data_IF_515226960526
#
_entry.id   IF_515226960526
#
_cell.length_a   1.000
_cell.length_b   1.000
_cell.length_c   1.000
_cell.angle_alpha   90.00
_cell.angle_beta   90.00
_cell.angle_gamma   90.00
#
_symmetry.space_group_name_H-M   'P 1'
#
loop_
_entity.id
_entity.type
_entity.pdbx_description
1 polymer ?
#
# COMPACT_ATOMS: atom_id res chain seq x y z
N UNK A 1 -12.79 9.58 28.18
CA UNK A 1 -11.25 9.64 27.78
C UNK A 1 -10.47 9.67 28.91
N UNK A 2 -9.48 9.19 29.62
CA UNK A 2 -8.27 9.32 30.40
C UNK A 2 -7.03 9.77 30.77
N UNK A 3 -6.54 10.74 30.61
CA UNK A 3 -5.05 10.42 30.51
C UNK A 3 -4.40 11.58 31.35
N UNK A 4 -3.73 11.39 32.14
CA UNK A 4 -2.44 12.29 32.39
C UNK A 4 -2.52 13.76 31.80
N UNK A 5 -2.45 14.81 32.40
CA UNK A 5 -2.84 16.27 32.43
C UNK A 5 -1.44 16.82 31.23
N UNK A 6 -0.60 16.39 31.18
CA UNK A 6 0.69 16.47 30.95
C UNK A 6 1.01 15.96 29.42
N UNK A 7 -0.11 15.30 28.93
CA UNK A 7 0.08 14.58 27.59
C UNK A 7 -1.45 15.14 27.19
N UNK A 8 -1.92 15.60 27.65
CA UNK A 8 -3.10 16.49 26.78
C UNK A 8 -3.32 17.04 25.44
N UNK A 9 -2.06 17.36 25.21
CA UNK A 9 -1.99 17.70 23.74
C UNK A 9 -1.52 16.44 22.84
N UNK A 10 -1.14 15.62 23.11
CA UNK A 10 -0.71 14.62 22.40
C UNK A 10 -2.10 13.67 22.29
N UNK A 11 -2.75 13.53 23.46
CA UNK A 11 -4.06 12.62 23.56
C UNK A 11 -5.29 13.31 22.26
N UNK A 12 -5.36 14.60 22.14
CA UNK A 12 -6.34 15.97 21.59
C UNK A 12 -5.46 15.94 20.11
N UNK A 13 -4.09 15.46 19.72
CA UNK A 13 -4.12 15.70 18.69
C UNK A 13 -4.62 13.89 17.90
N UNK A 14 -3.82 12.89 18.66
CA UNK A 14 -4.20 11.81 18.43
C UNK A 14 -5.72 11.33 18.42
N UNK A 15 -6.63 11.94 19.05
CA UNK A 15 -7.73 11.71 19.21
C UNK A 15 -8.28 12.75 17.61
N UNK A 16 -8.35 13.80 17.25
CA UNK A 16 -8.30 14.73 15.97
C UNK A 16 -8.03 14.24 14.86
N UNK A 17 -6.30 13.93 14.81
CA UNK A 17 -6.37 12.59 13.76
C UNK A 17 -7.17 11.57 13.36
N UNK A 18 -7.34 10.57 14.67
CA UNK A 18 -8.79 9.52 14.21
C UNK A 18 -10.09 9.45 13.92
N UNK A 19 -10.41 10.76 14.10
CA UNK A 19 -11.41 11.24 14.34
C UNK A 19 -11.46 11.40 13.13
N UNK A 20 -10.96 12.34 12.48
CA UNK A 20 -10.69 12.73 10.93
C UNK A 20 -10.52 11.72 9.99
N UNK A 21 -9.93 10.64 10.39
CA UNK A 21 -9.22 9.52 9.47
C UNK A 21 -10.52 8.41 9.89
N UNK A 22 -10.88 8.15 10.75
CA UNK A 22 -12.44 7.81 11.22
C UNK A 22 -13.89 7.70 10.55
N UNK A 23 -13.85 9.05 9.49
CA UNK A 23 -14.88 10.19 8.90
C UNK A 23 -14.58 9.78 7.41
N UNK A 24 -12.98 9.89 6.96
CA UNK A 24 -12.95 9.28 6.16
C UNK A 24 -12.84 8.16 5.71
N UNK A 25 -12.37 7.44 5.99
CA UNK A 25 -12.56 5.66 6.11
C UNK A 25 -13.95 5.52 5.40
N UNK A 26 -15.01 5.67 6.58
CA UNK A 26 -16.24 5.39 6.95
C UNK A 26 -16.97 6.01 5.16
N UNK A 27 -16.37 6.59 4.77
CA UNK A 27 -16.98 7.70 3.21
C UNK A 27 -15.92 6.40 2.06
N UNK A 28 -14.93 6.27 2.48
CA UNK A 28 -13.90 5.25 1.14
C UNK A 28 -14.35 3.91 1.40
N UNK A 29 -14.90 3.18 2.23
CA UNK A 29 -14.84 1.66 2.46
C UNK A 29 -16.43 1.51 2.60
N UNK A 30 -17.22 2.37 3.07
CA UNK A 30 -18.51 2.19 2.63
C UNK A 30 -19.21 1.01 4.55
N UNK A 31 -17.93 0.93 5.39
CA UNK A 31 -18.29 0.50 6.58
C UNK A 31 -17.92 1.10 7.90
N UNK A 32 -18.62 1.19 8.87
CA UNK A 32 -17.65 1.48 9.96
C UNK A 32 -18.00 0.93 11.31
N UNK A 33 -16.54 1.12 12.05
CA UNK A 33 -15.84 0.80 13.21
C UNK A 33 -17.03 0.66 14.31
N UNK A 34 -17.79 -0.06 15.28
CA UNK A 34 -18.50 -0.53 16.53
C UNK A 34 -17.90 0.61 17.12
N UNK A 35 -16.59 0.44 17.42
CA UNK A 35 -15.91 1.56 18.60
C UNK A 35 -14.39 1.28 18.40
N UNK A 36 -13.24 2.83 18.42
CA UNK A 36 -12.19 2.08 17.97
C UNK A 36 -11.37 2.39 19.43
N UNK A 37 -10.31 1.84 19.98
CA UNK A 37 -10.34 2.29 21.14
C UNK A 37 -8.10 2.46 20.96
N UNK A 38 -7.79 3.68 20.96
CA UNK A 38 -5.92 3.94 21.07
C UNK A 38 -5.35 4.05 22.42
N UNK A 39 -4.60 3.05 22.74
CA UNK A 39 -3.76 2.90 23.95
C UNK A 39 -2.61 3.35 23.43
N UNK A 40 -1.57 3.72 24.07
CA UNK A 40 -0.26 4.43 24.09
C UNK A 40 0.30 2.96 25.01
N UNK A 41 1.63 2.76 24.70
CA UNK A 41 2.25 1.66 25.55
C UNK A 41 3.89 2.24 25.01
N UNK A 42 4.42 1.94 26.50
CA UNK A 42 6.52 2.67 26.42
C UNK A 42 7.09 1.47 25.48
N UNK A 43 7.73 1.90 25.09
CA UNK A 43 9.07 1.67 24.07
C UNK A 43 9.77 0.57 24.47
N UNK A 44 9.03 -0.42 25.46
CA UNK A 44 10.04 -1.61 25.74
C UNK A 44 10.78 -3.11 24.49
N UNK A 45 11.49 -3.37 24.42
CA UNK A 45 12.65 -3.90 23.95
C UNK A 45 11.89 -5.45 23.25
N UNK A 46 10.58 -5.71 23.91
CA UNK A 46 10.08 -7.11 23.75
C UNK A 46 8.38 -7.04 22.87
N UNK A 47 8.74 -5.58 22.84
CA UNK A 47 7.38 -4.81 21.83
C UNK A 47 8.02 -4.63 20.46
N UNK A 48 9.16 -4.67 20.53
CA UNK A 48 10.11 -4.03 18.79
C UNK A 48 10.60 -2.57 19.28
N UNK A 49 10.52 -2.37 20.79
CA UNK A 49 11.40 -0.60 21.34
C UNK A 49 10.84 -0.01 20.59
N UNK A 50 11.56 0.90 19.77
CA UNK A 50 11.25 2.18 19.26
C UNK A 50 11.42 1.82 17.76
N UNK A 51 10.71 0.89 17.07
CA UNK A 51 11.20 0.41 15.79
C UNK A 51 9.43 0.05 15.20
N UNK A 52 8.59 -0.61 16.55
CA UNK A 52 7.29 -0.80 16.28
C UNK A 52 7.00 0.49 16.56
N UNK A 53 6.35 0.81 15.60
CA UNK A 53 5.27 2.56 15.26
C UNK A 53 3.70 2.10 16.46
N UNK A 54 3.44 1.27 16.08
CA UNK A 54 2.02 1.17 16.08
C UNK A 54 1.72 -0.66 15.79
N UNK A 55 0.79 -1.42 16.28
CA UNK A 55 0.17 -2.58 15.94
C UNK A 55 -1.71 -2.64 16.06
N UNK A 56 -2.31 -3.00 15.49
CA UNK A 56 -3.65 -4.26 16.07
C UNK A 56 -3.37 -5.65 15.95
N UNK A 57 -3.52 -6.20 16.46
CA UNK A 57 -3.76 -8.14 16.68
C UNK A 57 -4.00 -8.61 15.71
N UNK A 58 -3.10 -9.88 14.75
CA UNK A 58 -3.90 -10.17 13.69
C UNK A 58 -5.21 -10.86 14.42
N UNK A 59 -5.02 -11.25 15.57
CA UNK A 59 -6.56 -12.04 16.10
C UNK A 59 -7.84 -11.21 16.51
N UNK A 60 -7.42 -9.91 16.78
CA UNK A 60 -8.39 -8.48 16.77
C UNK A 60 -9.19 -8.14 15.45
N UNK A 61 -8.56 -8.39 14.52
CA UNK A 61 -8.26 -7.96 12.92
C UNK A 61 -9.08 -8.79 12.50
N UNK A 62 -8.81 -10.59 13.23
CA UNK A 62 -10.00 -11.35 12.20
C UNK A 62 -11.06 -11.53 13.57
N UNK A 63 -11.17 -11.10 13.89
CA UNK A 63 -12.32 -10.81 15.06
C UNK A 63 -13.61 -9.81 14.54
N UNK A 64 -12.97 -9.04 13.29
CA UNK A 64 -14.05 -7.91 12.60
C UNK A 64 -13.41 -6.51 13.19
N UNK A 65 -12.00 -6.61 13.14
CA UNK A 65 -11.52 -5.19 13.34
C UNK A 65 -11.63 -4.57 14.99
N UNK A 66 -11.87 -5.61 16.11
CA UNK A 66 -12.52 -5.18 17.26
C UNK A 66 -11.42 -4.77 18.29
N UNK A 67 -9.96 -4.73 18.24
CA UNK A 67 -9.26 -4.98 19.20
C UNK A 67 -8.88 -3.35 19.42
N UNK A 68 -7.78 -2.97 20.80
CA UNK A 68 -7.74 -1.71 20.60
C UNK A 68 -6.44 -1.76 19.82
N UNK A 69 -6.45 -0.36 19.03
CA UNK A 69 -5.18 0.05 18.36
C UNK A 69 -4.08 0.77 19.15
N UNK A 70 -2.43 0.22 19.21
CA UNK A 70 -1.61 0.19 20.49
C UNK A 70 -0.78 1.01 19.15
N UNK A 71 -0.71 2.02 20.26
CA UNK A 71 0.70 3.39 19.83
C UNK A 71 2.07 3.36 20.64
N UNK A 72 2.93 3.52 20.06
CA UNK A 72 4.16 3.33 20.83
C UNK A 72 4.46 4.64 21.31
N UNK A 73 4.74 5.20 22.47
CA UNK A 73 4.75 6.47 22.75
C UNK A 73 5.84 7.66 22.14
N UNK A 74 6.90 7.03 21.86
CA UNK A 74 8.30 7.41 20.94
C UNK A 74 7.65 8.01 20.04
N UNK A 75 6.32 7.61 19.00
CA UNK A 75 6.01 8.54 18.07
C UNK A 75 5.90 10.04 18.41
N UNK A 76 5.39 10.22 19.69
CA UNK A 76 5.63 11.96 19.91
C UNK A 76 6.46 12.83 20.09
N UNK A 77 7.71 11.93 19.51
CA UNK A 77 9.11 12.37 19.29
C UNK A 77 9.43 12.78 18.06
N UNK A 78 8.63 11.60 17.19
CA UNK A 78 9.01 11.46 15.67
C UNK A 78 8.34 13.12 14.97
N UNK A 79 9.03 13.28 13.84
CA UNK A 79 8.90 14.84 12.96
C UNK A 79 6.90 14.68 12.32
N UNK A 80 6.67 15.58 12.24
CA UNK A 80 5.25 15.29 12.43
C UNK A 80 4.65 14.91 10.39
N UNK A 81 4.01 14.25 10.94
CA UNK A 81 3.17 13.20 10.04
C UNK A 81 3.34 11.87 10.06
N UNK A 82 4.33 11.54 10.89
CA UNK A 82 4.72 10.29 10.99
C UNK A 82 3.66 9.57 12.55
N UNK A 83 3.53 10.18 13.42
CA UNK A 83 1.97 9.92 14.34
C UNK A 83 1.19 9.70 13.56
N UNK A 84 0.86 10.43 12.81
CA UNK A 84 -0.67 10.79 12.39
C UNK A 84 -0.41 9.52 11.43
N UNK A 85 0.16 9.20 10.31
CA UNK A 85 0.25 8.11 9.67
C UNK A 85 0.32 6.79 10.16
N UNK A 86 0.54 6.82 11.18
CA UNK A 86 0.93 5.46 12.07
C UNK A 86 -0.51 4.88 11.94
N UNK A 87 -1.04 6.16 13.31
CA UNK A 87 -2.64 6.32 13.68
C UNK A 87 -3.51 6.16 12.42
N UNK A 88 -3.79 6.37 11.10
CA UNK A 88 -4.21 5.99 9.94
C UNK A 88 -3.72 4.47 9.10
N UNK A 89 -2.86 3.95 9.48
CA UNK A 89 -2.23 2.56 9.24
C UNK A 89 -2.96 1.81 10.12
N UNK A 90 -2.97 1.99 11.39
CA UNK A 90 -3.63 0.38 12.11
C UNK A 90 -5.21 0.83 12.19
N UNK A 91 -5.60 2.07 11.39
CA UNK A 91 -7.04 2.50 11.09
C UNK A 91 -7.11 1.43 10.22
N UNK A 92 -6.41 1.74 9.30
CA UNK A 92 -7.12 0.35 8.01
C UNK A 92 -6.80 -0.48 8.17
N UNK A 93 -6.07 -1.16 8.97
CA UNK A 93 -6.23 -2.58 9.43
C UNK A 93 -7.25 -3.24 9.98
N UNK A 94 -7.86 -2.14 10.80
CA UNK A 94 -9.09 -2.28 11.59
C UNK A 94 -10.64 -2.65 10.57
N UNK A 95 -10.30 -1.56 9.44
CA UNK A 95 -10.98 -1.63 8.56
C UNK A 95 -11.47 -2.64 7.35
N UNK A 96 -10.12 -3.15 6.90
CA UNK A 96 -9.61 -4.38 6.51
C UNK A 96 -10.40 -6.01 7.32
N UNK A 97 -10.01 -5.76 8.76
CA UNK A 97 -10.69 -6.75 8.95
C UNK A 97 -12.14 -7.14 9.08
N UNK A 98 -12.91 -5.59 8.95
CA UNK A 98 -14.29 -5.56 9.32
C UNK A 98 -15.05 -5.98 7.68
N UNK A 99 -13.96 -5.57 6.50
CA UNK A 99 -14.67 -5.77 5.50
C UNK A 99 -14.24 -7.30 4.90
N UNK A 100 -13.65 -8.16 5.88
CA UNK A 100 -13.67 -9.62 5.91
C UNK A 100 -12.28 -9.88 5.28
N UNK A 101 -10.67 -9.50 5.13
CA UNK A 101 -9.74 -9.84 5.22
C UNK A 101 -9.09 -9.99 5.99
N UNK A 102 -8.83 -11.59 6.01
CA UNK A 102 -8.33 -12.36 7.11
C UNK A 102 -6.82 -12.01 7.08
N UNK A 103 -6.04 -11.48 8.60
CA UNK A 103 -4.66 -11.44 8.66
C UNK A 103 -4.13 -12.52 9.01
N UNK A 104 -3.59 -12.79 8.18
CA UNK A 104 -2.50 -14.05 7.62
C UNK A 104 -1.30 -13.59 6.91
N UNK A 105 -0.26 -14.80 6.49
CA UNK A 105 0.80 -14.88 5.67
C UNK A 105 0.63 -14.28 4.67
N UNK A 106 -0.40 -15.14 3.63
CA UNK A 106 -0.56 -15.14 2.39
C UNK A 106 -1.50 -13.94 2.29
N UNK A 107 -1.84 -12.73 3.33
CA UNK A 107 -2.54 -11.76 3.23
C UNK A 107 -2.03 -10.43 3.55
N UNK A 108 -1.00 -10.70 4.45
CA UNK A 108 -0.05 -9.97 5.06
C UNK A 108 0.27 -8.35 4.55
N UNK A 109 1.08 -8.81 3.12
CA UNK A 109 1.33 -7.72 2.43
C UNK A 109 0.27 -6.95 1.62
N UNK A 110 -1.11 -7.57 1.48
CA UNK A 110 -2.07 -6.43 1.16
C UNK A 110 -2.35 -5.83 2.66
N UNK A 111 -2.49 -6.49 3.57
CA UNK A 111 -2.51 -5.26 4.99
C UNK A 111 -1.67 -3.96 5.04
N UNK A 112 -0.44 -4.10 4.76
CA UNK A 112 0.83 -3.17 5.21
C UNK A 112 0.58 -2.49 3.75
N UNK A 113 0.36 -3.26 2.62
CA UNK A 113 0.51 -2.39 1.31
C UNK A 113 -0.21 -1.14 1.47
N UNK A 114 -1.77 -1.66 2.22
CA UNK A 114 -3.27 -0.82 1.78
C UNK A 114 -2.81 -0.01 3.08
N UNK A 115 -2.87 -0.61 4.14
CA UNK A 115 -2.44 0.67 4.95
C UNK A 115 -1.45 1.47 4.80
N UNK A 116 -0.17 1.25 4.31
CA UNK A 116 0.28 2.01 3.89
C UNK A 116 0.67 3.39 3.14
N UNK A 117 0.04 2.78 2.21
CA UNK A 117 -0.74 3.85 0.87
C UNK A 117 -1.83 4.82 1.51
N UNK A 118 -2.56 3.94 2.12
CA UNK A 118 -4.15 4.95 2.51
C UNK A 118 -3.66 5.91 3.59
N UNK A 119 -2.99 5.25 4.71
CA UNK A 119 -2.38 6.52 5.28
C UNK A 119 -1.56 7.75 5.00
N UNK A 120 -0.66 7.80 3.83
CA UNK A 120 -0.73 9.02 2.97
C UNK A 120 -1.73 9.59 2.31
N UNK A 121 -2.20 8.81 1.62
CA UNK A 121 -3.27 9.53 0.66
C UNK A 121 -4.54 10.34 1.92
N UNK A 122 -5.13 9.59 2.85
CA UNK A 122 -5.81 10.12 3.83
C UNK A 122 -5.36 11.14 4.09
N UNK A 123 -4.01 10.89 4.83
CA UNK A 123 -3.36 12.43 6.02
C UNK A 123 -3.74 13.76 4.74
N UNK A 124 -2.46 13.19 3.43
CA UNK A 124 -3.10 14.30 2.71
C UNK A 124 -4.04 14.69 2.07
N UNK A 125 -5.35 13.99 2.44
CA UNK A 125 -6.83 14.09 2.30
C UNK A 125 -7.60 15.54 3.09
N UNK A 126 -6.94 15.21 4.67
CA UNK A 126 -7.46 15.54 6.14
C UNK A 126 -6.18 16.84 6.21
N UNK A 127 -5.59 17.35 5.52
CA UNK A 127 -4.80 18.38 5.56
C UNK A 127 -3.73 17.98 6.32
N UNK A 128 -2.81 17.21 6.68
CA UNK A 128 -1.60 16.35 7.32
C UNK A 128 -0.79 16.38 6.82
N UNK A 129 0.55 17.53 6.57
CA UNK A 129 1.77 17.75 5.78
C UNK A 129 2.54 16.27 6.15
N UNK A 130 2.64 15.17 5.30
CA UNK A 130 3.53 13.70 4.89
C UNK A 130 4.20 13.79 3.65
N UNK A 131 4.81 14.81 3.41
CA UNK A 131 5.81 14.96 1.94
C UNK A 131 7.17 14.70 2.56
N UNK A 132 7.44 14.93 3.30
CA UNK A 132 9.00 13.78 3.41
C UNK A 132 8.70 12.57 3.70
N UNK A 133 7.78 11.58 4.48
CA UNK A 133 7.41 10.83 4.72
C UNK A 133 6.93 9.94 3.51
N UNK A 134 6.17 10.54 2.17
CA UNK A 134 5.67 10.23 1.54
C UNK A 134 6.78 10.25 0.35
N UNK A 135 7.80 10.97 0.11
CA UNK A 135 8.69 11.12 -0.59
C UNK A 135 9.70 9.93 -0.35
N UNK A 136 10.18 9.70 0.71
CA UNK A 136 10.81 8.64 1.50
C UNK A 136 10.45 7.23 0.92
N UNK A 137 8.81 7.19 1.13
CA UNK A 137 8.29 5.51 0.80
C UNK A 137 8.30 5.59 -0.77
N UNK A 138 7.76 6.41 -1.66
CA UNK A 138 7.67 6.49 -3.06
C UNK A 138 9.18 6.54 -3.45
N UNK A 139 10.42 6.89 -3.36
CA UNK A 139 11.61 6.69 -3.35
C UNK A 139 12.04 5.56 -3.22
N UNK A 140 12.02 5.12 -1.88
CA UNK A 140 12.88 3.32 -1.55
C UNK A 140 12.11 2.49 -2.02
N UNK A 141 10.69 2.37 -2.02
CA UNK A 141 10.06 1.80 -2.90
C UNK A 141 10.26 1.42 -4.37
N UNK A 142 10.73 2.60 -5.23
CA UNK A 142 11.08 2.39 -6.44
C UNK A 142 12.38 2.04 -6.53
N UNK A 143 13.38 2.01 -5.61
CA UNK A 143 14.93 1.61 -5.22
C UNK A 143 14.51 0.33 -5.26
N UNK A 144 13.61 -0.38 -4.29
CA UNK A 144 14.15 -1.48 -4.08
C UNK A 144 13.52 -2.24 -5.55
N UNK A 145 11.98 -1.59 -5.95
CA UNK A 145 11.80 -2.14 -7.66
C UNK A 145 12.99 -2.28 -8.24
N UNK A 146 13.97 -1.16 -8.29
CA UNK A 146 15.18 -1.85 -9.53
C UNK A 146 16.18 -2.77 -9.02
N UNK A 147 16.69 -2.50 -7.50
CA UNK A 147 17.32 -3.10 -7.33
C UNK A 147 17.12 -5.11 -7.22
N UNK A 148 15.96 -5.10 -7.05
CA UNK A 148 15.29 -6.99 -7.20
C UNK A 148 15.17 -7.27 -8.46
N UNK A 149 14.91 -5.83 -9.71
CA UNK A 149 14.15 -6.41 -10.93
C UNK A 149 12.90 -6.23 -10.84
N UNK A 150 12.31 -5.99 -10.05
CA UNK A 150 10.88 -6.36 -9.88
C UNK A 150 10.68 -7.52 -9.47
N UNK A 151 11.26 -8.43 -8.88
CA UNK A 151 11.02 -9.60 -8.14
C UNK A 151 10.51 -9.29 -6.62
N UNK A 152 8.77 -9.45 -6.41
CA UNK A 152 8.66 -9.11 -4.79
C UNK A 152 7.81 -10.36 -4.56
N UNK A 153 7.60 -11.09 -5.67
CA UNK A 153 6.91 -12.30 -5.24
C UNK A 153 7.32 -12.84 -3.92
N UNK A 154 8.61 -13.10 -3.51
CA UNK A 154 8.46 -13.25 -1.34
C UNK A 154 7.52 -12.96 -0.98
N UNK A 155 6.97 -11.78 -1.10
CA UNK A 155 6.09 -10.93 -0.27
C UNK A 155 4.90 -12.16 -0.05
N UNK A 156 4.30 -13.10 -0.80
CA UNK A 156 3.81 -14.21 -0.63
C UNK A 156 3.99 -14.97 0.93
N UNK A 157 5.08 -14.86 1.23
CA UNK A 157 5.52 -15.63 2.83
C UNK A 157 6.29 -14.18 3.20
N UNK A 158 5.57 -13.57 4.12
CA UNK A 158 6.02 -12.55 4.82
C UNK A 158 7.31 -13.05 5.40
N UNK A 159 8.41 -12.57 5.31
CA UNK A 159 9.43 -12.59 5.93
C UNK A 159 9.72 -12.18 7.57
N UNK A 160 10.13 -12.50 8.47
CA UNK A 160 10.61 -12.78 9.69
C UNK A 160 11.99 -12.16 10.56
N UNK A 161 12.84 -11.89 9.56
CA UNK A 161 13.71 -11.08 10.10
C UNK A 161 13.74 -9.24 9.65
N UNK A 162 14.20 -8.72 10.43
CA UNK A 162 13.88 -7.21 10.53
C UNK A 162 14.49 -6.22 8.83
N UNK A 163 15.40 -6.72 7.82
CA UNK A 163 15.86 -6.30 6.80
C UNK A 163 14.88 -6.98 5.85
N UNK A 164 14.52 -7.91 5.99
CA UNK A 164 13.69 -8.10 5.09
C UNK A 164 12.19 -7.99 5.19
N UNK A 165 11.97 -7.78 6.57
CA UNK A 165 10.47 -6.90 6.24
C UNK A 165 10.23 -5.67 6.19
N UNK A 166 11.38 -5.20 6.05
CA UNK A 166 11.29 -3.64 5.61
C UNK A 166 11.26 -3.30 4.13
N UNK A 167 11.98 -4.93 3.39
CA UNK A 167 11.68 -4.70 2.44
C UNK A 167 10.29 -5.28 1.77
N UNK A 168 9.55 -6.08 2.72
CA UNK A 168 8.47 -6.76 2.15
C UNK A 168 7.33 -5.17 2.69
N UNK A 169 7.47 -4.68 3.54
CA UNK A 169 6.83 -2.94 3.73
C UNK A 169 6.65 -2.34 2.20
N UNK A 170 8.12 -2.38 1.81
CA UNK A 170 8.41 -1.53 0.76
C UNK A 170 7.61 -2.23 -0.82
N UNK A 171 7.78 -3.12 -0.71
CA UNK A 171 7.34 -4.17 -1.93
C UNK A 171 5.72 -3.73 -1.58
N UNK A 172 5.27 -4.21 -1.07
CA UNK A 172 4.01 -4.36 -0.88
C UNK A 172 3.56 -2.81 -0.69
N UNK A 173 3.98 -1.96 -0.49
CA UNK A 173 3.26 -0.18 -0.66
C UNK A 173 3.67 -0.45 -2.28
N UNK A 174 4.66 0.03 -2.93
CA UNK A 174 4.99 -0.25 -4.26
C UNK A 174 3.60 -1.02 -4.97
N UNK A 175 3.11 -1.62 -4.50
CA UNK A 175 2.17 -2.86 -6.17
C UNK A 175 1.26 -1.76 -5.60
N UNK A 176 0.72 -1.48 -4.72
CA UNK A 176 -0.23 -1.28 -4.29
C UNK A 176 -0.61 0.41 -4.12
N UNK A 177 0.45 0.99 -4.17
CA UNK A 177 0.77 2.02 -4.75
C UNK A 177 0.57 2.31 -6.68
N UNK A 178 1.40 1.28 -7.59
CA UNK A 178 1.54 1.68 -8.95
C UNK A 178 -0.08 1.26 -9.40
N UNK A 179 -0.84 -0.02 -8.41
CA UNK A 179 -1.88 0.03 -9.07
C UNK A 179 -2.98 0.59 -8.55
N UNK A 180 -2.79 1.13 -7.51
CA UNK A 180 -3.96 2.52 -7.14
C UNK A 180 -4.11 3.66 -7.68
N UNK A 181 -2.93 4.18 -8.04
CA UNK A 181 -2.61 5.68 -8.58
C UNK A 181 -2.58 5.52 -9.97
N UNK A 182 -2.19 4.66 -11.16
CA UNK A 182 -3.03 3.86 -12.15
C UNK A 182 -4.45 3.79 -12.63
N UNK A 183 -5.36 3.47 -11.43
CA UNK A 183 -6.57 3.05 -11.30
C UNK A 183 -7.22 4.16 -10.51
N UNK A 184 -7.02 5.54 -10.72
CA UNK A 184 -8.25 6.37 -9.88
C UNK A 184 -7.57 6.78 -8.41
N UNK A 185 -6.64 6.07 -8.18
CA UNK A 185 -5.67 6.51 -6.78
C UNK A 185 -7.39 6.27 -5.96
N UNK A 186 -7.22 6.99 -4.77
CA UNK A 186 -8.49 6.93 -3.57
C UNK A 186 -9.78 6.38 -4.06
N UNK A 187 -10.17 6.92 -5.57
CA UNK A 187 -11.50 6.40 -6.02
C UNK A 187 -11.35 4.92 -6.35
N UNK A 188 -10.16 4.59 -7.16
CA UNK A 188 -9.73 2.81 -6.79
C UNK A 188 -9.98 2.41 -5.81
N UNK A 189 -9.44 2.49 -4.32
CA UNK A 189 -9.31 2.30 -3.05
C UNK A 189 -10.69 2.09 -3.05
N UNK A 190 -11.77 3.09 -3.02
CA UNK A 190 -12.99 2.66 -2.51
C UNK A 190 -14.08 1.73 -3.55
N UNK A 191 -13.25 1.34 -4.53
CA UNK A 191 -13.88 0.36 -6.02
C UNK A 191 -13.57 -0.78 -4.76
N UNK A 192 -12.32 -1.12 -4.47
CA UNK A 192 -11.27 -2.27 -3.96
C UNK A 192 -12.17 -2.42 -2.56
N UNK A 193 -12.60 -1.71 -1.67
CA UNK A 193 -13.12 -2.06 -0.45
C UNK A 193 -15.09 -1.97 -0.91
N UNK A 194 -15.21 -1.74 -2.14
CA UNK A 194 -16.43 -2.45 -2.48
C UNK A 194 -16.84 -4.18 -3.37
N UNK A 195 -15.44 -4.13 -3.59
CA UNK A 195 -15.38 -5.87 -4.24
C UNK A 195 -15.22 -6.37 -2.91
N UNK A 196 -13.93 -6.24 -1.85
CA UNK A 196 -13.57 -6.71 -0.23
C UNK A 196 -14.71 -7.21 0.33
N UNK A 197 -15.90 -6.62 0.62
CA UNK A 197 -17.47 -6.83 1.34
C UNK A 197 -18.17 -8.23 0.66
N UNK A 198 -17.69 -8.13 -0.57
CA UNK A 198 -18.71 -9.34 -1.43
C UNK A 198 -18.59 -10.67 -0.47
N UNK A 199 -17.40 -10.86 -0.42
CA UNK A 199 -16.62 -12.30 0.06
C UNK A 199 -15.47 -12.00 1.34
N UNK A 200 -15.08 -13.18 1.95
CA UNK A 200 -13.90 -13.24 2.87
C UNK A 200 -13.09 -13.42 2.01
N UNK A 201 -11.31 -12.95 2.34
CA UNK A 201 -10.46 -13.30 1.49
C UNK A 201 -9.04 -13.14 2.40
N UNK A 202 -8.89 -14.44 2.02
CA UNK A 202 -7.48 -14.92 2.91
C UNK A 202 -6.20 -15.70 1.66
N UNK A 203 -6.33 -15.77 0.82
CA UNK A 203 -5.29 -16.05 -0.14
C UNK A 203 -5.00 -14.41 -0.73
N UNK A 204 -3.34 -14.74 -1.23
CA UNK A 204 -2.97 -13.41 -2.24
C UNK A 204 -3.68 -13.88 -3.51
N UNK A 205 -4.29 -14.95 -4.04
CA UNK A 205 -4.86 -14.91 -5.28
C UNK A 205 -6.53 -14.23 -5.30
N UNK A 206 -6.72 -14.10 -4.03
CA UNK A 206 -8.74 -13.44 -3.70
C UNK A 206 -8.42 -12.60 -3.64
N UNK A 207 -7.13 -11.70 -3.39
CA UNK A 207 -6.79 -10.29 -3.01
C UNK A 207 -6.64 -10.07 -4.76
N UNK A 208 -5.68 -10.54 -5.62
CA UNK A 208 -5.55 -9.97 -6.79
C UNK A 208 -7.26 -10.18 -7.86
N UNK A 209 -7.59 -10.92 -7.01
CA UNK A 209 -9.32 -11.23 -8.40
C UNK A 209 -9.74 -10.03 -7.38
N UNK A 210 -9.92 -9.83 -6.32
CA UNK A 210 -10.49 -8.24 -5.70
C UNK A 210 -10.29 -7.10 -6.77
N UNK A 211 -8.70 -6.93 -6.89
CA UNK A 211 -8.32 -6.08 -7.42
C UNK A 211 -8.73 -5.80 -8.83
N UNK A 212 -8.93 -6.89 -9.41
CA UNK A 212 -8.96 -7.51 -11.10
C UNK A 212 -10.37 -6.46 -10.93
N UNK A 213 -11.21 -7.64 -10.42
CA UNK A 213 -12.71 -6.72 -10.36
C UNK A 213 -12.91 -4.93 -9.99
N UNK A 214 -12.31 -3.99 -9.18
CA UNK A 214 -11.94 -2.95 -8.50
C UNK A 214 -11.57 -2.57 -10.05
N UNK A 215 -10.40 -3.19 -10.58
CA UNK A 215 -9.96 -2.50 -12.19
C UNK A 215 -10.92 -1.85 -13.07
N UNK A 216 -11.68 -3.72 -13.59
CA UNK A 216 -12.52 -3.74 -14.48
C UNK A 216 -11.54 -4.52 -15.36
N UNK A 217 -10.17 -4.81 -14.92
CA UNK A 217 -9.23 -5.71 -15.95
C UNK A 217 -8.32 -7.16 -15.20
N UNK A 218 -7.62 -7.94 -15.78
CA UNK A 218 -7.13 -9.10 -15.08
C UNK A 218 -5.61 -8.66 -14.66
N UNK A 219 -5.45 -8.15 -13.79
CA UNK A 219 -4.13 -7.96 -12.93
C UNK A 219 -3.30 -9.18 -12.42
N UNK A 220 -4.01 -10.15 -12.87
CA UNK A 220 -3.05 -11.33 -12.66
C UNK A 220 -1.55 -11.46 -13.48
N UNK A 221 -1.75 -11.13 -14.98
CA UNK A 221 -0.30 -11.53 -15.05
C UNK A 221 0.95 -10.14 -14.86
N UNK A 222 0.99 -9.07 -14.31
CA UNK A 222 1.32 -8.03 -13.20
C UNK A 222 1.91 -8.39 -12.29
N UNK A 223 0.96 -9.47 -11.26
CA UNK A 223 1.60 -9.99 -10.32
C UNK A 223 2.72 -11.00 -10.43
N UNK A 224 2.27 -12.02 -11.39
CA UNK A 224 2.91 -13.02 -11.99
C UNK A 224 4.22 -12.75 -12.49
N UNK A 225 4.27 -11.43 -13.43
CA UNK A 225 5.82 -11.17 -13.78
C UNK A 225 6.63 -10.34 -12.36
N UNK A 226 5.36 -10.15 -11.49
CA UNK A 226 6.30 -9.79 -10.32
C UNK A 226 6.94 -10.98 -9.21
N UNK A 227 6.55 -11.84 -9.53
CA UNK A 227 7.05 -13.61 -9.37
C UNK A 227 6.26 -13.68 -8.26
N UNK A 228 4.90 -13.29 -8.08
CA UNK A 228 4.31 -13.84 -7.39
C UNK A 228 3.79 -15.60 -8.39
N UNK A 229 3.31 -16.81 -7.62
CA UNK A 229 2.23 -18.17 -7.78
C UNK A 229 1.77 -17.91 -6.97
N UNK A 230 1.03 -19.38 -8.30
CA UNK A 230 -0.53 -19.36 -8.07
C UNK A 230 -1.64 -18.55 -7.89
N UNK A 231 -1.37 -17.13 -9.04
CA UNK A 231 -2.60 -16.45 -8.98
C UNK A 231 -3.52 -16.66 -10.60
N UNK A 232 -5.07 -17.04 -10.04
CA UNK A 232 -5.59 -17.32 -10.67
C UNK A 232 -6.25 -15.99 -11.69
N UNK A 233 -6.56 -16.18 -12.99
CA UNK A 233 -7.25 -15.27 -14.01
C UNK A 233 -8.24 -14.68 -13.30
N UNK A 234 -8.23 -13.27 -13.30
CA UNK A 234 -10.21 -12.73 -13.05
C UNK A 234 -9.88 -12.71 -14.88
N UNK A 235 -11.59 -13.48 -14.56
CA UNK A 235 -12.52 -12.97 -16.10
C UNK A 235 -13.92 -12.35 -15.76
N UNK A 236 -13.89 -11.73 -16.74
CA UNK A 236 -15.63 -10.85 -16.04
C UNK A 236 -16.96 -12.16 -16.34
N UNK A 237 -17.45 -12.14 -15.21
CA UNK A 237 -18.70 -13.00 -15.25
C UNK A 237 -19.37 -12.72 -17.00
N UNK A 238 -20.04 -13.85 -17.50
CA UNK A 238 -20.78 -12.60 -18.34
C UNK A 238 -22.11 -12.51 -18.10
N UNK A 239 -22.08 -10.80 -18.18
CA UNK A 239 -23.71 -10.43 -17.73
C UNK A 239 -24.95 -11.00 -18.38
N UNK A 240 -25.47 -11.71 -18.17
CA UNK A 240 -26.82 -12.33 -18.40
C UNK A 240 -27.55 -11.47 -18.64
N UNK A 241 -27.56 -10.95 -20.18
CA UNK A 241 -28.33 -9.86 -20.42
C UNK A 241 -27.41 -8.35 -21.00
N UNK A 242 -26.70 -8.81 -22.62
CA UNK A 242 -27.68 -8.51 -23.43
C UNK A 242 -26.24 -8.69 -24.77
N UNK A 243 -26.16 -9.70 -25.71
CA UNK A 243 -25.49 -9.58 -26.89
C UNK A 243 -25.83 -8.27 -27.37
N UNK A 244 -24.81 -7.79 -27.81
CA UNK A 244 -24.84 -7.22 -28.60
C UNK A 244 -23.15 -7.21 -29.32
N UNK A 245 -23.62 -8.15 -30.51
CA UNK A 245 -22.35 -8.83 -31.21
C UNK A 245 -21.48 -7.40 -31.60
N UNK A 246 -20.82 -6.48 -31.60
CA UNK A 246 -19.47 -5.99 -32.43
C UNK A 246 -18.70 -6.87 -32.49
N UNK A 247 -18.40 -7.59 -33.33
CA UNK A 247 -16.72 -7.28 -33.99
C UNK A 247 -16.22 -6.36 -34.54
N UNK A 248 -15.77 -5.88 -33.71
CA UNK A 248 -14.50 -4.23 -33.47
C UNK A 248 -13.15 -5.59 -34.20
N UNK A 249 -12.94 -5.01 -35.44
CA UNK A 249 -11.65 -5.50 -35.88
C UNK A 249 -10.47 -4.18 -35.81
N UNK A 250 -9.56 -4.49 -34.92
CA UNK A 250 -8.76 -3.67 -35.12
C UNK A 250 -7.78 -2.99 -36.24
N UNK A 251 -8.49 -1.30 -36.02
CA UNK A 251 -7.76 -0.62 -37.47
C UNK A 251 -6.13 -0.57 -37.10
N UNK A 252 -5.91 -0.58 -38.55
CA UNK A 252 -4.77 0.35 -38.97
C UNK A 252 -3.80 1.62 -37.68
N UNK A 253 -4.94 1.95 -37.26
CA UNK A 253 -4.81 3.25 -36.21
C UNK A 253 -3.88 2.61 -34.59
N UNK A 254 -4.79 1.71 -34.50
CA UNK A 254 -4.44 1.21 -33.49
C UNK A 254 -2.98 0.41 -33.34
N UNK A 255 -2.72 -0.54 -34.23
CA UNK A 255 -1.22 -0.64 -34.35
C UNK A 255 -0.67 0.26 -34.46
N UNK A 256 -0.85 1.32 -35.22
CA UNK A 256 0.69 2.85 -34.94
C UNK A 256 0.81 3.27 -33.56
N UNK A 257 -0.44 3.35 -33.40
CA UNK A 257 -0.27 4.30 -31.06
C UNK A 257 0.47 2.98 -30.57
N UNK A 258 0.46 1.43 -30.98
CA UNK A 258 1.14 0.40 -30.22
C UNK A 258 3.03 1.10 -31.06
N UNK A 259 2.95 0.64 -32.05
CA UNK A 259 4.29 1.13 -32.48
C UNK A 259 5.20 2.58 -31.64
N UNK A 260 4.10 3.45 -31.77
CA UNK A 260 4.67 4.87 -31.50
C UNK A 260 5.33 4.67 -29.96
N UNK A 261 4.05 4.26 -29.01
CA UNK A 261 4.40 3.81 -27.59
C UNK A 261 5.26 3.08 -27.50
N UNK A 262 5.89 1.75 -27.94
CA UNK A 262 7.30 0.96 -27.52
C UNK A 262 8.41 1.89 -28.28
N UNK A 263 8.29 2.69 -29.49
CA UNK A 263 9.49 3.23 -29.72
C UNK A 263 9.85 4.50 -28.93
N UNK A 264 8.71 5.37 -28.23
CA UNK A 264 8.85 5.73 -27.34
C UNK A 264 9.26 5.32 -26.29
N UNK A 265 9.00 4.34 -25.84
CA UNK A 265 9.43 3.57 -24.44
C UNK A 265 10.94 3.22 -24.62
N UNK A 266 11.92 2.83 -25.73
CA UNK A 266 12.98 2.67 -26.37
C UNK A 266 13.76 3.65 -26.30
N UNK A 267 13.29 5.07 -26.66
CA UNK A 267 14.30 5.48 -26.56
C UNK A 267 14.07 6.45 -25.24
N UNK A 268 13.42 6.33 -24.14
CA UNK A 268 13.42 6.41 -23.00
C UNK A 268 14.52 5.82 -22.08
N UNK A 269 14.35 4.52 -22.60
CA UNK A 269 15.63 3.96 -21.79
C UNK A 269 16.53 3.63 -22.83
N UNK A 270 16.99 4.37 -23.87
CA UNK A 270 18.29 4.05 -24.03
C UNK A 270 19.11 5.88 -24.03
N UNK A 271 17.99 6.72 -23.48
CA UNK A 271 18.50 8.24 -22.38
C UNK A 271 19.03 7.89 -21.01
N UNK A 272 18.65 7.08 -20.38
CA UNK A 272 18.54 6.16 -19.19
C UNK A 272 19.36 5.91 -19.29
N UNK A 273 19.28 4.99 -20.26
CA UNK A 273 20.87 4.26 -20.07
C UNK A 273 22.25 4.51 -20.23
N UNK A 274 22.42 5.56 -21.45
CA UNK A 274 23.35 6.48 -21.74
C UNK A 274 24.04 7.45 -20.81
N UNK A 275 22.83 7.58 -20.22
CA UNK A 275 22.80 9.26 -19.19
C UNK A 275 23.53 8.65 -17.74
N UNK A 276 23.15 7.74 -17.11
CA UNK A 276 23.37 6.40 -15.96
C UNK A 276 25.14 5.64 -17.11
N UNK A 277 25.44 5.65 -17.47
CA UNK A 277 26.76 4.92 -18.13
C UNK A 277 27.30 6.48 -18.32
N UNK A 278 27.45 7.25 -18.51
CA UNK A 278 28.54 8.50 -18.28
C UNK A 278 28.55 8.98 -16.74
N UNK A 279 27.11 9.32 -16.32
CA UNK A 279 27.51 9.51 -15.17
C UNK A 279 28.66 8.64 -14.41
N UNK A 280 28.16 7.00 -14.49
CA UNK A 280 29.01 6.15 -13.80
C UNK A 280 30.86 5.98 -14.68
N UNK A 281 30.98 6.45 -15.52
CA UNK A 281 32.11 7.05 -16.15
C UNK A 281 32.53 8.06 -15.38
N UNK A 282 32.15 9.24 -15.34
CA UNK A 282 32.06 10.46 -14.54
C UNK A 282 32.50 10.10 -12.98
N UNK A 283 31.98 9.35 -12.39
CA UNK A 283 32.38 9.08 -11.02
C UNK A 283 33.36 8.17 -11.22
N UNK A 284 34.06 6.80 -11.76
CA UNK A 284 34.98 6.40 -11.92
C UNK A 284 36.78 7.26 -11.94
N UNK A 285 36.20 8.39 -13.11
CA UNK A 285 37.20 9.45 -13.14
C UNK A 285 37.71 10.43 -11.99
N UNK A 286 36.56 10.67 -10.96
CA UNK A 286 36.85 12.07 -10.20
C UNK A 286 36.99 10.90 -8.80
N UNK A 287 37.07 9.24 -9.02
CA UNK A 287 37.96 9.08 -7.81
C UNK A 287 39.66 8.55 -7.87
N UNK A 288 40.78 8.85 -9.24
CA UNK A 288 41.97 9.22 -9.62
C UNK A 288 42.29 10.30 -9.13
N UNK A 289 41.84 11.86 -8.87
CA UNK A 289 42.37 12.70 -8.68
C UNK A 289 42.28 12.97 -7.39
N UNK A 290 42.06 12.30 -5.94
CA UNK A 290 42.44 12.93 -5.01
C UNK A 290 43.61 11.58 -3.97
N UNK A 291 44.60 11.73 -4.78
CA UNK A 291 45.75 11.42 -3.71
C UNK A 291 46.68 12.94 -4.19
#
# INVERSE_FOLDING_TARGET
>A
MRYPVFYRNIAENTLKTAIKSIQYLNNLTGVTPRNVTLVFYLPEKKMGGIYALGFVLGEDVNAGGKGPIYLNLALTRYAPGYMETTIIHELVHVYLGIVGVEANDATRWFHEGMAQYLSIKIAEAIGINVSEYKNDMYNSSKALYYYTGGKFGFIQKWPSDDVSEQEAYLASFYIIANISDSHGGLSYAQRVFSELRKHPVSTSSDIVIVLSQAAGRNLAPFFRSLGFSNIQDWSPTPSAGNTVTTKDTPTLSSYMSLIVALGLSLLIFLVVYYGNFEINQKLKMGIFEML
#
